data_IF_838106980119
#
_entry.id   IF_838106980119
#
_cell.length_a   1.000
_cell.length_b   1.000
_cell.length_c   1.000
_cell.angle_alpha   90.00
_cell.angle_beta   90.00
_cell.angle_gamma   90.00
#
_symmetry.space_group_name_H-M   'P 1'
#
loop_
_entity.id
_entity.type
_entity.pdbx_description
1 polymer ?
#
# COMPACT_ATOMS: atom_id res chain seq x y z
N UNK A 1 -53.23 -20.89 -25.01
CA UNK A 1 -52.67 -19.38 -25.41
C UNK A 1 -51.36 -19.44 -24.14
N UNK A 2 -50.34 -19.49 -24.97
CA UNK A 2 -48.91 -19.10 -24.16
C UNK A 2 -48.75 -17.93 -24.02
N UNK A 3 -48.57 -17.66 -22.48
CA UNK A 3 -48.32 -16.10 -22.24
C UNK A 3 -46.20 -16.03 -22.01
N UNK A 4 -46.14 -15.21 -22.74
CA UNK A 4 -44.38 -15.26 -22.92
C UNK A 4 -43.28 -14.92 -21.86
N UNK A 5 -42.45 -15.90 -21.83
CA UNK A 5 -41.49 -15.54 -20.94
C UNK A 5 -40.30 -14.19 -21.27
N UNK A 6 -40.75 -13.29 -20.16
CA UNK A 6 -39.48 -11.82 -20.11
C UNK A 6 -38.33 -11.95 -20.21
N UNK A 7 -37.57 -11.82 -21.77
CA UNK A 7 -36.55 -11.72 -21.83
C UNK A 7 -35.39 -11.28 -20.78
N UNK A 8 -33.94 -11.98 -21.00
CA UNK A 8 -33.16 -11.97 -20.35
C UNK A 8 -32.38 -10.44 -21.06
N UNK A 9 -32.45 -9.51 -20.61
CA UNK A 9 -31.29 -7.99 -21.05
C UNK A 9 -29.84 -8.63 -21.29
N UNK A 10 -29.54 -9.43 -22.40
CA UNK A 10 -28.33 -9.85 -22.82
C UNK A 10 -27.58 -9.24 -23.14
N UNK A 11 -26.40 -8.81 -22.79
CA UNK A 11 -24.78 -7.52 -22.80
C UNK A 11 -24.91 -7.77 -24.32
N UNK A 12 -24.49 -6.32 -24.70
CA UNK A 12 -23.90 -6.30 -26.36
C UNK A 12 -22.92 -7.03 -26.00
N UNK A 13 -23.19 -7.89 -27.26
CA UNK A 13 -21.85 -8.68 -27.47
C UNK A 13 -20.62 -8.10 -28.39
N UNK A 14 -19.24 -8.21 -28.04
CA UNK A 14 -17.75 -7.69 -28.39
C UNK A 14 -17.44 -7.91 -29.78
N UNK A 15 -18.20 -6.61 -30.34
CA UNK A 15 -18.00 -6.91 -31.85
C UNK A 15 -17.16 -5.85 -32.13
N UNK A 16 -16.33 -5.17 -31.24
CA UNK A 16 -14.92 -4.20 -31.44
C UNK A 16 -13.34 -5.12 -31.61
N UNK A 17 -13.01 -5.78 -32.51
CA UNK A 17 -11.87 -6.22 -32.89
C UNK A 17 -10.48 -5.42 -32.64
N UNK A 18 -10.88 -4.47 -31.80
CA UNK A 18 -10.35 -3.13 -31.45
C UNK A 18 -10.33 -2.91 -29.68
N UNK A 19 -9.35 -2.69 -28.82
CA UNK A 19 -9.28 -2.33 -27.96
C UNK A 19 -9.79 -0.52 -27.96
N UNK A 20 -10.62 -0.84 -26.72
CA UNK A 20 -11.32 0.59 -26.32
C UNK A 20 -10.83 1.74 -25.83
N UNK A 21 -9.49 1.93 -25.80
CA UNK A 21 -8.25 2.28 -24.74
C UNK A 21 -8.02 2.62 -25.53
N UNK A 22 -6.93 2.29 -26.87
CA UNK A 22 -6.24 2.47 -27.70
C UNK A 22 -6.58 2.73 -29.02
N UNK A 23 -7.92 2.08 -28.88
CA UNK A 23 -8.41 2.03 -29.98
C UNK A 23 -7.64 1.44 -31.15
N UNK A 24 -6.71 0.62 -30.79
CA UNK A 24 -6.47 -0.56 -32.03
C UNK A 24 -6.24 -1.84 -31.50
N UNK A 25 -5.73 -2.56 -32.81
CA UNK A 25 -5.91 -3.76 -32.57
C UNK A 25 -5.48 -4.42 -31.45
N UNK A 26 -5.50 -5.72 -30.75
CA UNK A 26 -5.35 -6.26 -29.36
C UNK A 26 -4.13 -6.27 -28.87
N UNK A 27 -3.52 -5.77 -28.35
CA UNK A 27 -2.00 -6.34 -27.74
C UNK A 27 -1.81 -7.30 -26.14
N UNK A 28 -1.38 -7.85 -26.47
CA UNK A 28 -1.84 -9.22 -25.26
C UNK A 28 -3.50 -8.86 -24.55
N UNK A 29 -4.48 -8.92 -24.79
CA UNK A 29 -5.55 -8.94 -24.53
C UNK A 29 -5.91 -9.78 -23.53
N UNK A 30 -6.82 -9.06 -22.43
CA UNK A 30 -6.75 -9.80 -21.12
C UNK A 30 -8.36 -9.32 -20.79
N UNK A 31 -8.88 -9.84 -19.97
CA UNK A 31 -10.42 -10.27 -19.58
C UNK A 31 -10.52 -9.62 -17.76
N UNK A 32 -11.37 -9.02 -17.76
CA UNK A 32 -11.93 -8.39 -16.76
C UNK A 32 -12.64 -9.43 -16.08
N UNK A 33 -13.16 -9.47 -14.78
CA UNK A 33 -13.94 -10.03 -14.44
C UNK A 33 -15.67 -10.17 -14.50
N UNK A 34 -15.58 -9.12 -15.14
CA UNK A 34 -16.93 -8.48 -15.82
C UNK A 34 -17.38 -8.58 -16.86
N UNK A 35 -15.64 -9.39 -18.10
CA UNK A 35 -16.20 -9.52 -18.99
C UNK A 35 -15.49 -8.99 -20.17
N UNK A 36 -15.14 -7.58 -20.31
CA UNK A 36 -14.62 -6.76 -21.04
C UNK A 36 -13.22 -7.11 -21.10
N UNK A 37 -12.86 -6.70 -22.68
CA UNK A 37 -11.71 -7.04 -22.63
C UNK A 37 -10.84 -5.57 -23.33
N UNK A 38 -9.47 -5.32 -22.82
CA UNK A 38 -8.32 -4.73 -23.07
C UNK A 38 -7.22 -5.01 -23.25
N UNK A 39 -6.25 -3.91 -24.20
CA UNK A 39 -4.76 -4.75 -24.08
C UNK A 39 -4.53 -4.29 -22.73
N UNK A 40 -3.34 -5.40 -22.42
CA UNK A 40 -3.02 -5.67 -20.57
C UNK A 40 -2.31 -4.16 -20.59
N UNK A 41 -1.15 -3.39 -21.26
CA UNK A 41 -0.51 -2.50 -20.98
C UNK A 41 -1.86 -1.28 -20.89
N UNK A 42 -2.76 -1.38 -21.72
CA UNK A 42 -3.85 -0.05 -21.79
C UNK A 42 -4.64 -0.38 -20.41
N UNK A 43 -4.84 -1.32 -20.10
CA UNK A 43 -6.07 -1.62 -18.72
C UNK A 43 -5.00 -1.03 -17.50
N UNK A 44 -3.58 -1.32 -17.57
CA UNK A 44 -2.60 -1.30 -16.34
C UNK A 44 -2.32 -0.03 -16.52
N UNK A 45 -2.41 0.82 -17.31
CA UNK A 45 -2.24 2.35 -17.26
C UNK A 45 -3.70 3.46 -16.67
N UNK A 46 -5.08 2.38 -16.62
CA UNK A 46 -5.89 3.05 -16.07
C UNK A 46 -6.40 2.40 -14.52
N UNK A 47 -5.92 1.52 -13.90
CA UNK A 47 -5.62 1.02 -12.84
C UNK A 47 -4.31 1.92 -12.14
N UNK A 48 -5.14 2.24 -11.14
CA UNK A 48 -4.36 3.03 -9.87
C UNK A 48 -2.91 2.59 -9.63
N UNK A 49 -1.87 3.21 -9.20
CA UNK A 49 -0.80 2.81 -8.47
C UNK A 49 -0.34 1.46 -8.03
N UNK A 50 -1.79 1.04 -7.50
CA UNK A 50 -1.85 -0.17 -6.68
C UNK A 50 -2.25 -1.11 -7.86
N UNK A 51 -2.83 -1.44 -8.63
CA UNK A 51 -3.44 -2.33 -9.62
C UNK A 51 -4.63 -2.49 -9.32
N UNK A 52 -5.61 -1.79 -8.96
CA UNK A 52 -6.97 -2.03 -8.34
C UNK A 52 -7.83 -0.55 -8.89
N UNK A 53 -8.81 -0.78 -9.24
CA UNK A 53 -9.78 0.24 -10.27
C UNK A 53 -10.94 -0.02 -10.35
N UNK A 54 -11.69 0.83 -11.18
CA UNK A 54 -12.75 0.69 -11.91
C UNK A 54 -12.94 0.19 -13.55
N UNK A 55 -13.46 -0.48 -13.92
CA UNK A 55 -13.62 -0.56 -15.41
C UNK A 55 -14.24 0.33 -16.73
N UNK A 56 -13.09 0.88 -17.60
CA UNK A 56 -13.42 1.92 -18.15
C UNK A 56 -15.01 1.40 -18.47
N UNK A 57 -15.15 0.98 -18.99
CA UNK A 57 -16.74 0.32 -20.29
C UNK A 57 -17.84 0.69 -18.61
N UNK A 58 -17.65 -0.33 -17.79
CA UNK A 58 -19.26 -0.26 -16.92
C UNK A 58 -18.90 -0.18 -15.50
N UNK A 59 -17.55 0.53 -15.25
CA UNK A 59 -17.08 1.07 -13.48
C UNK A 59 -17.13 -0.13 -12.95
N UNK A 60 -17.33 -1.48 -12.58
CA UNK A 60 -17.42 -2.29 -12.16
C UNK A 60 -15.72 -2.58 -11.40
N UNK A 61 -15.90 -3.16 -10.38
CA UNK A 61 -14.11 -3.30 -9.86
C UNK A 61 -13.84 -4.23 -10.43
N UNK A 62 -12.62 -3.95 -11.07
CA UNK A 62 -11.32 -4.38 -11.68
C UNK A 62 -10.00 -4.20 -11.32
N UNK A 63 -9.27 -5.55 -10.38
CA UNK A 63 -7.63 -6.04 -10.48
C UNK A 63 -6.98 -6.86 -11.22
N UNK A 64 -5.35 -6.54 -10.73
CA UNK A 64 -4.55 -7.17 -12.01
C UNK A 64 -4.48 -8.47 -11.59
N UNK A 65 -5.32 -8.99 -10.00
CA UNK A 65 -5.13 -10.26 -9.89
C UNK A 65 -6.26 -11.14 -9.92
N UNK A 66 -7.63 -10.52 -10.55
CA UNK A 66 -8.23 -10.89 -10.79
C UNK A 66 -8.97 -11.04 -12.44
N UNK A 67 -7.94 -9.91 -13.37
CA UNK A 67 -8.67 -9.79 -14.83
C UNK A 67 -7.00 -10.99 -15.10
N UNK A 68 -7.79 -11.83 -16.01
CA UNK A 68 -6.82 -12.85 -16.52
C UNK A 68 -6.41 -12.47 -18.22
N UNK A 69 -5.05 -13.20 -18.70
CA UNK A 69 -4.89 -12.97 -19.82
C UNK A 69 -5.93 -14.01 -20.97
N UNK A 70 -6.16 -13.60 -21.80
CA UNK A 70 -7.20 -14.00 -23.02
C UNK A 70 -6.65 -15.44 -24.05
N UNK A 71 -5.18 -15.45 -23.92
CA UNK A 71 -4.18 -16.62 -24.44
C UNK A 71 -3.89 -17.69 -23.48
N UNK A 72 -3.89 -17.61 -22.45
CA UNK A 72 -3.78 -18.77 -21.02
C UNK A 72 -4.35 -18.92 -19.65
N UNK A 73 -5.67 -17.82 -19.56
CA UNK A 73 -6.76 -17.57 -18.58
C UNK A 73 -5.52 -17.29 -17.77
N UNK A 74 -4.30 -16.96 -17.47
CA UNK A 74 -3.37 -16.10 -16.19
C UNK A 74 -3.54 -15.39 -16.01
N UNK A 75 -3.70 -14.61 -14.08
CA UNK A 75 -3.87 -13.89 -13.71
C UNK A 75 -2.73 -12.39 -14.45
N UNK A 76 -3.00 -11.50 -14.68
CA UNK A 76 -2.27 -10.29 -15.05
C UNK A 76 -1.11 -10.24 -14.13
N UNK A 77 -1.48 -9.89 -13.16
CA UNK A 77 -0.60 -10.38 -11.78
C UNK A 77 -0.50 -11.29 -10.62
N UNK A 78 0.11 -12.43 -10.23
CA UNK A 78 0.35 -13.36 -9.30
C UNK A 78 0.26 -12.54 -7.64
N UNK A 79 -0.62 -12.87 -6.99
CA UNK A 79 -0.20 -12.36 -5.68
C UNK A 79 1.00 -13.04 -5.21
N UNK A 80 1.82 -12.34 -4.06
CA UNK A 80 3.26 -12.95 -3.38
C UNK A 80 2.83 -14.30 -2.69
N UNK A 81 2.02 -14.48 -1.74
CA UNK A 81 1.06 -15.12 -1.31
C UNK A 81 -0.15 -15.94 -1.65
N UNK A 82 -0.47 -16.86 -1.21
CA UNK A 82 -2.16 -17.25 -1.89
C UNK A 82 -3.34 -17.80 -0.61
N UNK A 83 -2.37 -17.05 0.60
CA UNK A 83 -3.41 -17.33 1.82
C UNK A 83 -2.81 -16.02 2.91
N UNK A 84 -3.96 -16.56 4.32
CA UNK A 84 -3.48 -15.76 5.13
C UNK A 84 -2.67 -16.57 5.99
N UNK A 85 -2.24 -17.40 5.87
CA UNK A 85 -1.79 -18.70 6.99
C UNK A 85 -0.28 -18.07 6.65
N UNK A 86 0.63 -17.79 7.75
CA UNK A 86 1.62 -16.97 7.89
C UNK A 86 1.88 -15.90 8.00
N UNK A 87 1.18 -14.91 8.02
CA UNK A 87 0.61 -13.60 7.48
C UNK A 87 0.21 -13.28 9.01
N UNK A 88 0.87 -12.02 9.20
CA UNK A 88 0.59 -10.69 10.41
C UNK A 88 -0.20 -9.75 9.92
N UNK A 89 -0.84 -9.28 10.53
CA UNK A 89 -1.69 -8.05 9.92
C UNK A 89 -1.43 -6.76 10.90
N UNK A 90 -1.63 -5.56 10.75
CA UNK A 90 -1.29 -4.71 12.17
C UNK A 90 -2.28 -3.35 11.87
N UNK A 91 -2.82 -2.79 12.56
CA UNK A 91 -3.10 -1.40 12.94
C UNK A 91 -2.02 -0.28 12.76
N UNK A 92 -0.75 -0.66 13.71
CA UNK A 92 -0.05 0.87 13.43
C UNK A 92 1.24 0.37 13.39
N UNK A 93 1.71 -0.37 12.40
CA UNK A 93 2.77 -0.61 11.66
C UNK A 93 3.59 -1.79 12.47
N UNK A 94 3.38 -1.78 13.45
CA UNK A 94 4.37 -3.20 14.30
C UNK A 94 3.07 -4.32 15.11
N UNK A 95 3.64 -5.47 15.44
CA UNK A 95 3.18 -6.59 15.76
C UNK A 95 2.70 -6.08 17.49
N UNK A 96 1.76 -6.42 18.29
CA UNK A 96 1.76 -6.75 19.60
C UNK A 96 0.71 -5.60 20.00
N UNK A 97 0.25 -4.68 19.44
CA UNK A 97 -1.17 -3.81 19.29
C UNK A 97 -2.20 -4.35 19.00
N UNK A 98 -2.92 -5.05 19.12
CA UNK A 98 -4.10 -5.88 18.75
C UNK A 98 -3.56 -6.44 17.30
N UNK A 99 -2.47 -6.70 17.02
CA UNK A 99 -1.98 -7.47 15.97
C UNK A 99 -2.63 -8.71 15.23
N UNK A 100 -3.22 -9.13 14.34
CA UNK A 100 -3.39 -10.41 14.18
C UNK A 100 -2.70 -11.23 13.48
N UNK A 101 -2.24 -12.84 14.29
CA UNK A 101 -1.08 -13.70 13.78
C UNK A 101 -2.15 -14.85 12.71
N UNK A 102 -1.97 -15.38 12.27
CA UNK A 102 -2.05 -16.35 11.08
C UNK A 102 -1.44 -17.33 10.97
N UNK A 103 -0.62 -18.10 11.94
CA UNK A 103 0.56 -18.99 11.94
C UNK A 103 0.12 -20.25 10.92
N UNK A 104 -1.40 -20.92 11.29
CA UNK A 104 -2.02 -22.13 10.73
C UNK A 104 -3.01 -22.21 10.88
N UNK A 105 -4.14 -22.90 9.98
CA UNK A 105 -5.29 -22.73 10.41
C UNK A 105 -5.79 -23.18 11.66
N UNK A 106 -4.65 -24.37 12.87
CA UNK A 106 -4.96 -24.47 14.04
C UNK A 106 -4.33 -23.91 15.07
N UNK A 107 -3.92 -22.27 14.50
CA UNK A 107 -2.69 -21.41 15.44
C UNK A 107 -3.37 -20.08 14.50
N UNK A 108 -4.29 -19.75 15.09
CA UNK A 108 -4.75 -18.23 14.78
C UNK A 108 -4.48 -16.93 16.49
N UNK A 109 -4.60 -16.14 16.53
CA UNK A 109 -4.31 -15.48 17.88
C UNK A 109 -4.50 -13.65 17.46
N UNK A 110 -4.95 -13.11 18.09
CA UNK A 110 -4.98 -11.59 18.57
C UNK A 110 -3.20 -11.30 19.69
N UNK A 111 -2.23 -10.75 19.13
CA UNK A 111 -1.26 -10.18 19.74
C UNK A 111 -1.56 -9.09 21.03
N UNK A 112 -1.72 -8.69 21.97
CA UNK A 112 -1.66 -7.64 22.55
C UNK A 112 -0.17 -7.37 23.92
N UNK A 113 0.93 -8.42 23.05
CA UNK A 113 2.51 -8.43 23.80
C UNK A 113 2.97 -6.91 24.19
N UNK A 114 2.38 -5.94 22.99
CA UNK A 114 2.61 -4.64 23.27
C UNK A 114 2.12 -3.84 23.09
N UNK A 115 0.41 -4.25 24.15
CA UNK A 115 -0.11 -3.56 24.34
C UNK A 115 -0.02 -2.44 24.97
N UNK A 116 -1.04 -1.02 24.96
CA UNK A 116 -0.68 0.16 25.61
C UNK A 116 -1.12 -0.08 27.29
N UNK A 117 -0.25 0.62 28.05
CA UNK A 117 -0.30 -0.02 29.53
C UNK A 117 -1.79 0.43 29.94
N UNK A 118 -2.46 1.41 29.50
CA UNK A 118 -3.83 1.93 29.66
C UNK A 118 -4.87 0.75 29.26
N UNK A 119 -4.43 -0.31 28.69
CA UNK A 119 -5.80 -1.04 28.15
C UNK A 119 -5.87 -2.17 28.92
N UNK A 120 -6.88 -2.15 29.83
CA UNK A 120 -7.19 -3.22 30.79
C UNK A 120 -8.72 -3.61 30.64
N UNK A 121 -8.55 -4.94 31.10
CA UNK A 121 -9.73 -5.98 31.65
C UNK A 121 -10.50 -5.06 32.32
N UNK A 122 -12.06 -5.14 32.33
CA UNK A 122 -12.90 -4.73 33.38
C UNK A 122 -12.54 -5.13 35.01
N UNK A 123 -11.84 -6.44 35.28
CA UNK A 123 -11.08 -6.52 36.53
C UNK A 123 -9.74 -5.65 36.93
N UNK A 124 -9.16 -4.97 36.56
CA UNK A 124 -7.73 -4.39 35.79
C UNK A 124 -7.10 -4.64 35.59
N UNK A 125 -6.98 -6.11 34.88
CA UNK A 125 -5.70 -7.09 34.73
C UNK A 125 -5.66 -6.03 33.36
N UNK A 126 -4.13 -7.08 32.53
CA UNK A 126 -4.00 -6.57 31.58
C UNK A 126 -4.56 -7.61 30.25
N UNK A 127 -5.19 -7.79 28.81
CA UNK A 127 -5.12 -8.70 27.94
C UNK A 127 -3.87 -9.26 28.08
N UNK A 128 -4.42 -10.81 27.74
CA UNK A 128 -3.09 -11.55 27.77
C UNK A 128 -2.12 -11.66 26.28
N UNK A 129 -1.19 -11.34 26.51
CA UNK A 129 0.05 -11.29 25.56
C UNK A 129 -0.52 -11.96 24.08
N UNK A 130 -1.15 -13.27 24.42
CA UNK A 130 -1.33 -14.16 23.10
C UNK A 130 -2.77 -14.47 22.88
N UNK A 131 -4.01 -13.88 22.60
CA UNK A 131 -5.39 -14.11 23.18
C UNK A 131 -5.81 -14.71 21.49
N UNK A 132 -6.03 -16.21 21.73
CA UNK A 132 -6.42 -17.41 20.92
C UNK A 132 -7.44 -17.00 20.23
N UNK A 133 -7.69 -16.99 18.88
CA UNK A 133 -8.92 -16.94 18.34
C UNK A 133 -9.57 -18.90 18.88
N UNK A 134 -10.94 -18.88 18.49
CA UNK A 134 -11.39 -20.20 18.77
C UNK A 134 -12.35 -20.22 17.58
N UNK A 135 -12.70 -21.54 17.16
CA UNK A 135 -13.88 -21.80 15.82
C UNK A 135 -13.27 -21.27 14.61
N UNK A 136 -12.21 -21.43 14.12
CA UNK A 136 -11.52 -21.16 13.01
C UNK A 136 -12.07 -21.68 12.44
N UNK A 137 -12.37 -20.30 11.00
CA UNK A 137 -12.70 -21.22 9.30
C UNK A 137 -11.79 -20.24 8.68
N UNK A 138 -11.52 -20.81 7.31
CA UNK A 138 -10.74 -19.98 6.13
C UNK A 138 -11.21 -20.05 4.91
N UNK A 139 -12.05 -19.24 4.28
CA UNK A 139 -12.91 -19.94 3.25
C UNK A 139 -12.05 -19.06 1.88
N UNK A 140 -11.11 -19.75 0.67
CA UNK A 140 -10.42 -19.41 0.17
C UNK A 140 -11.00 -18.91 -1.39
N UNK A 141 -11.70 -19.09 -1.32
CA UNK A 141 -12.29 -18.72 -2.45
C UNK A 141 -12.95 -17.25 -2.38
N UNK A 142 -13.70 -17.11 -1.12
CA UNK A 142 -14.23 -15.74 -1.00
C UNK A 142 -12.71 -14.90 -0.38
N UNK A 143 -11.79 -15.49 0.56
CA UNK A 143 -10.67 -14.94 0.92
C UNK A 143 -11.73 -14.51 2.54
N UNK A 144 -12.02 -15.25 3.21
CA UNK A 144 -13.10 -14.45 3.94
C UNK A 144 -11.98 -15.45 5.76
N UNK A 145 -11.94 -15.33 6.77
CA UNK A 145 -11.58 -15.25 7.66
C UNK A 145 -13.19 -15.21 8.97
N UNK A 146 -13.51 -16.45 9.69
CA UNK A 146 -13.97 -16.49 10.82
C UNK A 146 -13.90 -16.72 11.91
N UNK A 147 -13.61 -16.24 13.14
CA UNK A 147 -12.58 -16.54 14.64
C UNK A 147 -13.60 -16.01 15.43
N UNK A 148 -13.57 -16.32 16.61
CA UNK A 148 -14.08 -16.11 17.71
C UNK A 148 -13.21 -15.77 18.83
N UNK A 149 -13.11 -14.92 20.13
CA UNK A 149 -12.48 -14.22 20.82
C UNK A 149 -13.13 -14.22 22.19
N UNK A 150 -12.82 -15.38 23.18
CA UNK A 150 -13.70 -15.66 24.43
C UNK A 150 -13.14 -14.88 25.45
N UNK A 151 -13.79 -13.87 26.16
CA UNK A 151 -13.47 -12.85 27.08
C UNK A 151 -14.01 -13.39 28.64
N UNK A 152 -13.79 -15.22 29.05
CA UNK A 152 -14.74 -15.41 29.80
C UNK A 152 -14.53 -14.94 31.36
N UNK A 153 -13.35 -15.22 31.63
CA UNK A 153 -12.35 -15.00 33.01
C UNK A 153 -12.57 -13.35 33.46
N UNK A 154 -12.43 -12.98 32.45
CA UNK A 154 -12.85 -11.31 32.40
C UNK A 154 -13.25 -10.64 31.22
N UNK A 155 -14.46 -9.93 31.26
CA UNK A 155 -14.25 -8.97 30.27
C UNK A 155 -13.74 -7.64 29.62
N UNK A 156 -14.07 -7.55 28.51
CA UNK A 156 -13.18 -6.45 27.45
C UNK A 156 -14.25 -5.40 27.36
N UNK A 157 -14.39 -4.37 28.19
CA UNK A 157 -15.29 -3.38 27.91
C UNK A 157 -16.93 -3.61 27.93
N UNK A 158 -16.76 -4.33 29.35
CA UNK A 158 -18.34 -5.26 29.84
C UNK A 158 -18.58 -6.72 28.26
N UNK A 159 -17.55 -6.89 27.49
CA UNK A 159 -18.19 -8.02 26.38
C UNK A 159 -17.21 -8.74 27.15
N UNK A 160 -17.92 -10.50 26.66
CA UNK A 160 -17.42 -11.47 26.95
C UNK A 160 -17.01 -12.83 25.83
N UNK A 161 -17.26 -12.15 25.04
CA UNK A 161 -17.17 -12.40 22.95
C UNK A 161 -17.26 -11.47 22.17
N UNK A 162 -16.34 -11.84 21.29
CA UNK A 162 -16.05 -11.01 19.84
C UNK A 162 -16.33 -12.43 19.01
N UNK A 163 -16.63 -12.06 18.22
CA UNK A 163 -16.74 -12.83 16.65
C UNK A 163 -16.52 -12.31 15.60
N UNK A 164 -15.67 -11.95 14.49
CA UNK A 164 -14.98 -11.93 13.31
C UNK A 164 -15.26 -12.59 12.34
N UNK A 165 -15.29 -11.43 11.33
CA UNK A 165 -15.04 -11.94 10.05
C UNK A 165 -14.34 -11.02 9.01
N UNK A 166 -13.55 -10.89 8.42
CA UNK A 166 -12.58 -10.15 8.18
C UNK A 166 -12.25 -11.30 6.35
N UNK A 167 -12.54 -10.27 5.59
CA UNK A 167 -12.45 -10.11 3.96
C UNK A 167 -11.07 -9.63 4.02
N UNK A 168 -10.11 -10.44 3.02
CA UNK A 168 -8.53 -9.89 3.16
C UNK A 168 -9.01 -9.50 1.17
N UNK A 169 -7.53 -8.77 0.79
CA UNK A 169 -7.69 -7.79 -0.47
C UNK A 169 -7.18 -9.36 -1.22
N UNK A 170 -7.33 -9.00 -2.55
CA UNK A 170 -6.54 -10.59 -3.38
C UNK A 170 -5.43 -10.86 -3.48
N UNK A 171 -4.56 -10.32 -2.82
CA UNK A 171 -3.07 -9.88 -2.47
C UNK A 171 -2.41 -10.48 -1.17
N UNK A 172 -3.61 -10.30 -0.32
CA UNK A 172 -4.06 -10.54 1.26
C UNK A 172 -2.59 -9.87 1.99
N UNK A 173 -2.46 -8.33 1.49
CA UNK A 173 -1.95 -7.00 1.84
C UNK A 173 -2.53 -6.17 2.90
N UNK A 174 -4.21 -6.53 2.64
CA UNK A 174 -5.49 -5.60 3.03
C UNK A 174 -6.35 -6.51 3.80
N UNK A 175 -7.11 -5.83 4.49
CA UNK A 175 -8.34 -6.79 5.48
C UNK A 175 -9.38 -5.35 4.88
N UNK A 176 -10.10 -5.60 4.08
CA UNK A 176 -10.78 -5.03 2.89
C UNK A 176 -12.29 -4.81 3.24
N UNK A 177 -12.93 -5.53 4.22
CA UNK A 177 -14.20 -5.97 4.72
C UNK A 177 -14.31 -6.76 5.81
N UNK A 178 -15.33 -6.67 5.96
CA UNK A 178 -16.32 -7.97 7.35
C UNK A 178 -16.20 -6.75 8.39
N UNK A 179 -16.57 -7.46 9.86
CA UNK A 179 -16.65 -6.96 11.09
C UNK A 179 -16.52 -7.52 12.08
N UNK A 180 -16.02 -6.80 13.21
CA UNK A 180 -15.83 -7.92 14.61
C UNK A 180 -17.04 -7.18 15.52
N UNK A 181 -18.12 -8.19 15.89
CA UNK A 181 -19.53 -8.26 16.93
C UNK A 181 -18.72 -8.58 18.13
N UNK A 182 -19.29 -7.82 19.03
CA UNK A 182 -18.97 -8.04 20.55
C UNK A 182 -20.38 -8.53 21.04
N UNK A 183 -20.68 -9.59 21.75
CA UNK A 183 -21.32 -9.82 22.77
C UNK A 183 -21.12 -9.90 24.76
N UNK A 184 -22.11 -9.48 25.04
CA UNK A 184 -22.58 -9.47 26.83
C UNK A 184 -22.44 -10.85 27.22
N UNK A 185 -21.77 -10.52 28.14
CA UNK A 185 -22.23 -12.10 29.11
C UNK A 185 -23.40 -13.06 29.01
N UNK A 186 -24.37 -12.35 28.96
CA UNK A 186 -25.52 -13.00 28.47
C UNK A 186 -26.18 -13.46 26.82
N UNK A 187 -25.02 -13.13 26.21
CA UNK A 187 -25.09 -13.31 24.51
C UNK A 187 -26.15 -12.61 24.07
N UNK A 188 -26.32 -11.24 24.53
CA UNK A 188 -26.24 -10.30 23.72
C UNK A 188 -25.78 -9.55 23.07
N UNK A 189 -25.89 -9.14 21.59
CA UNK A 189 -24.99 -8.44 20.85
C UNK A 189 -25.16 -7.35 21.56
N UNK A 190 -24.21 -6.34 21.29
CA UNK A 190 -23.47 -4.74 21.63
C UNK A 190 -22.81 -4.79 20.11
N UNK A 191 -21.80 -4.14 20.57
CA UNK A 191 -21.37 -3.20 19.40
C UNK A 191 -20.78 -3.85 18.41
N UNK A 192 -20.97 -3.53 17.11
CA UNK A 192 -20.07 -3.88 15.84
C UNK A 192 -18.97 -3.10 15.13
N UNK A 193 -17.79 -3.07 15.08
CA UNK A 193 -16.87 -2.58 14.66
C UNK A 193 -16.32 -3.46 12.80
N UNK A 194 -16.64 -1.91 12.16
CA UNK A 194 -16.63 -2.65 10.44
C UNK A 194 -15.12 -2.28 10.30
N UNK A 195 -15.06 -3.19 9.42
CA UNK A 195 -13.19 -3.04 8.43
C UNK A 195 -13.79 -3.03 6.82
N UNK A 196 -13.15 -1.76 6.10
CA UNK A 196 -11.74 -1.09 6.37
C UNK A 196 -11.80 0.69 7.20
N UNK A 197 -13.20 0.86 7.98
CA UNK A 197 -13.66 2.38 7.68
C UNK A 197 -13.50 2.36 9.64
N UNK A 198 -13.50 1.28 10.42
CA UNK A 198 -13.65 1.35 11.30
C UNK A 198 -11.85 0.75 12.70
N UNK A 199 -11.73 -0.38 11.72
CA UNK A 199 -10.80 -1.44 11.84
C UNK A 199 -9.92 -1.39 10.79
N UNK A 200 -8.93 -0.49 10.54
CA UNK A 200 -7.96 -0.49 10.21
C UNK A 200 -6.77 -1.07 10.08
N UNK A 201 -6.19 -2.21 9.22
CA UNK A 201 -5.23 -2.69 9.20
C UNK A 201 -4.66 -3.79 7.93
N UNK A 202 -3.28 -3.68 8.06
CA UNK A 202 -2.51 -4.03 6.50
C UNK A 202 -1.18 -5.08 7.21
N UNK A 203 -1.03 -6.16 6.05
CA UNK A 203 0.06 -7.05 6.17
C UNK A 203 1.66 -6.44 6.71
N UNK A 204 1.59 -7.13 7.58
CA UNK A 204 3.16 -6.29 8.37
C UNK A 204 4.35 -7.12 7.32
N UNK A 205 5.10 -6.45 6.46
CA UNK A 205 6.24 -7.02 6.03
C UNK A 205 7.67 -6.58 7.11
N UNK A 206 8.41 -7.57 6.70
CA UNK A 206 9.65 -7.38 7.99
C UNK A 206 10.28 -6.24 7.69
N UNK A 207 10.81 -5.70 8.60
CA UNK A 207 11.51 -3.95 8.65
C UNK A 207 12.75 -4.56 7.82
N UNK A 208 12.72 -3.24 6.39
CA UNK A 208 14.48 -3.47 5.47
C UNK A 208 15.17 -3.41 6.90
N UNK A 209 16.39 -4.54 5.94
CA UNK A 209 17.69 -4.30 7.41
C UNK A 209 18.93 -3.23 6.47
N UNK A 210 18.33 -3.37 5.56
CA UNK A 210 19.09 -2.00 4.27
C UNK A 210 18.67 -1.12 3.82
N UNK A 211 19.28 -0.19 2.94
CA UNK A 211 18.89 1.10 2.40
C UNK A 211 18.16 0.41 1.01
N UNK A 212 18.75 -0.29 0.25
CA UNK A 212 18.21 -1.04 -0.98
C UNK A 212 16.51 -1.60 -0.83
N UNK A 213 16.29 -0.96 -2.02
CA UNK A 213 14.68 -1.92 -2.08
C UNK A 213 13.60 -0.66 -1.59
N UNK A 214 14.43 0.47 -0.67
CA UNK A 214 13.98 1.38 0.02
C UNK A 214 13.00 2.44 -0.82
N UNK A 215 11.97 2.60 -1.01
CA UNK A 215 11.27 3.99 -1.48
C UNK A 215 11.23 5.41 -0.58
N UNK A 216 11.48 6.50 -0.33
CA UNK A 216 10.98 7.55 0.78
C UNK A 216 10.05 8.33 -0.09
N UNK A 217 9.11 8.69 1.02
CA UNK A 217 8.39 10.00 -0.02
C UNK A 217 7.52 11.37 0.97
N UNK A 218 7.83 12.26 0.48
CA UNK A 218 7.27 13.72 0.79
C UNK A 218 5.90 13.55 0.51
N UNK A 219 4.73 14.04 1.38
CA UNK A 219 3.14 13.87 1.22
C UNK A 219 2.48 12.61 0.88
N UNK A 220 3.13 11.45 1.11
CA UNK A 220 2.89 10.00 0.42
C UNK A 220 2.68 9.89 -0.52
N UNK A 221 3.20 10.64 -1.69
CA UNK A 221 3.40 11.02 -2.96
C UNK A 221 4.38 10.50 -3.55
N UNK A 222 4.26 8.88 -4.57
CA UNK A 222 5.65 8.64 -5.12
C UNK A 222 5.64 9.35 -6.14
N UNK A 223 7.19 9.89 -6.58
CA UNK A 223 7.07 10.29 -7.89
C UNK A 223 7.07 12.16 -8.07
N UNK A 224 6.74 12.99 -6.58
CA UNK A 224 6.63 14.17 -5.69
C UNK A 224 7.92 14.62 -5.15
N UNK A 225 9.21 14.58 -5.66
CA UNK A 225 10.92 14.42 -5.39
C UNK A 225 10.67 12.96 -4.26
N UNK A 226 10.31 11.96 -4.71
CA UNK A 226 10.44 10.92 -3.60
C UNK A 226 12.10 10.35 -3.94
N UNK A 227 12.44 9.83 -3.54
CA UNK A 227 13.75 9.24 -3.10
C UNK A 227 13.42 7.33 -3.08
N UNK A 228 14.32 7.09 -3.93
CA UNK A 228 14.73 5.44 -4.65
C UNK A 228 15.74 5.02 -4.85
N UNK A 229 16.13 3.85 -3.61
CA UNK A 229 17.43 3.36 -3.63
C UNK A 229 16.64 1.84 -4.28
N UNK A 230 17.17 1.36 -5.33
CA UNK A 230 16.74 -0.10 -6.08
C UNK A 230 17.56 -1.04 -5.42
N UNK A 231 18.50 -1.29 -4.93
CA UNK A 231 19.55 -2.12 -4.11
C UNK A 231 20.67 -1.58 -3.42
N UNK A 232 21.52 -2.09 -2.72
CA UNK A 232 22.25 -1.72 -1.60
C UNK A 232 23.85 -1.51 -2.27
N UNK A 233 24.04 -1.98 -3.59
CA UNK A 233 25.29 -2.61 -4.43
C UNK A 233 25.48 -1.00 -5.16
N UNK A 234 25.44 0.26 -4.76
CA UNK A 234 25.99 1.33 -5.60
C UNK A 234 27.22 1.73 -5.83
N UNK A 235 27.91 1.36 -5.09
CA UNK A 235 29.91 0.89 -5.17
C UNK A 235 30.00 0.45 -6.08
N UNK A 236 29.06 -0.30 -7.03
CA UNK A 236 29.49 -1.67 -7.71
C UNK A 236 28.94 -1.59 -8.79
N UNK A 237 28.15 -0.17 -9.20
CA UNK A 237 27.51 -0.23 -10.58
C UNK A 237 27.81 0.77 -11.73
N UNK A 238 28.44 0.38 -12.83
CA UNK A 238 28.24 1.64 -13.85
C UNK A 238 27.12 2.56 -13.72
N UNK A 239 27.83 4.05 -13.81
CA UNK A 239 26.66 4.76 -13.62
C UNK A 239 25.84 5.50 -14.51
N UNK A 240 25.84 4.00 -15.76
CA UNK A 240 24.56 4.39 -16.52
C UNK A 240 23.29 3.60 -16.85
N UNK A 241 23.72 2.65 -15.59
CA UNK A 241 22.73 1.36 -14.68
C UNK A 241 21.32 1.98 -14.26
N UNK A 242 19.98 1.03 -14.57
CA UNK A 242 18.72 1.42 -14.57
C UNK A 242 18.46 1.20 -12.51
N UNK A 243 19.71 0.63 -11.81
CA UNK A 243 19.58 0.64 -10.50
C UNK A 243 20.45 1.15 -9.56
N UNK A 244 20.42 2.49 -9.86
CA UNK A 244 21.18 3.69 -9.46
C UNK A 244 20.09 4.48 -8.52
N UNK A 245 20.48 4.92 -7.22
CA UNK A 245 19.42 5.80 -6.61
C UNK A 245 19.31 7.08 -6.95
N UNK A 246 17.83 7.49 -6.81
CA UNK A 246 17.21 8.35 -7.90
C UNK A 246 16.16 9.15 -6.82
N UNK A 247 16.33 10.62 -7.44
CA UNK A 247 15.00 11.32 -7.28
C UNK A 247 13.82 10.84 -8.20
N UNK A 248 12.66 10.73 -7.92
CA UNK A 248 11.24 10.74 -8.86
C UNK A 248 11.18 11.87 -8.91
N UNK A 249 10.25 12.36 -10.20
CA UNK A 249 9.66 14.19 -10.44
C UNK A 249 8.50 13.28 -11.38
N UNK A 250 8.15 12.27 -11.29
CA UNK A 250 7.16 11.74 -12.29
C UNK A 250 6.24 11.75 -12.27
N UNK A 251 5.48 12.38 -11.36
CA UNK A 251 4.38 13.15 -11.02
C UNK A 251 4.68 15.02 -10.34
N UNK A 252 5.67 15.20 -10.39
CA UNK A 252 5.90 16.59 -10.68
C UNK A 252 4.91 17.44 -11.08
N UNK A 253 4.52 18.61 -10.37
CA UNK A 253 3.29 19.76 -10.85
C UNK A 253 4.25 20.39 -12.25
N UNK A 254 3.29 20.95 -13.13
CA UNK A 254 3.64 20.94 -14.26
C UNK A 254 4.26 22.80 -14.01
N UNK A 255 4.29 23.87 -12.85
CA UNK A 255 4.98 24.41 -12.40
C UNK A 255 6.22 24.47 -11.98
N UNK A 256 6.62 23.07 -11.46
CA UNK A 256 7.88 22.81 -11.44
C UNK A 256 8.69 22.79 -12.34
N UNK A 257 9.56 23.88 -12.65
CA UNK A 257 10.34 24.17 -14.20
C UNK A 257 11.91 24.10 -13.52
N UNK A 258 12.60 23.61 -14.26
CA UNK A 258 14.46 23.87 -14.56
C UNK A 258 14.42 25.73 -14.71
N UNK A 259 15.32 26.39 -14.31
CA UNK A 259 15.65 27.93 -15.14
C UNK A 259 15.87 28.06 -15.87
N UNK A 260 15.73 27.18 -17.13
CA UNK A 260 15.36 27.56 -18.55
C UNK A 260 14.31 27.30 -18.91
N UNK A 261 13.25 27.14 -17.96
CA UNK A 261 11.77 27.27 -18.14
C UNK A 261 11.49 25.06 -18.92
N UNK A 262 12.14 24.61 -18.54
CA UNK A 262 12.42 23.10 -19.40
C UNK A 262 11.50 22.49 -17.66
N UNK A 263 10.77 21.51 -18.33
CA UNK A 263 10.14 20.50 -17.49
C UNK A 263 11.14 19.70 -16.49
N UNK A 264 10.44 19.66 -14.93
CA UNK A 264 11.38 18.54 -14.04
C UNK A 264 11.81 17.24 -15.21
N UNK A 265 13.01 16.65 -14.80
CA UNK A 265 13.32 15.30 -15.26
C UNK A 265 12.50 14.27 -14.39
N UNK A 266 12.19 13.31 -15.47
CA UNK A 266 11.34 12.49 -14.53
C UNK A 266 12.24 11.51 -13.32
N UNK A 267 13.29 11.94 -13.95
CA UNK A 267 14.12 11.10 -12.88
C UNK A 267 15.64 11.63 -12.66
N UNK A 268 16.32 11.81 -11.46
CA UNK A 268 17.51 12.57 -10.99
C UNK A 268 18.43 11.78 -10.38
N UNK A 269 19.31 10.81 -11.22
CA UNK A 269 20.14 10.20 -10.23
C UNK A 269 21.02 10.46 -9.18
N UNK A 270 21.29 9.62 -8.09
CA UNK A 270 22.28 10.25 -7.63
C UNK A 270 23.87 9.81 -8.04
N UNK A 271 24.54 11.02 -7.60
CA UNK A 271 25.97 10.50 -8.55
C UNK A 271 27.13 10.34 -7.39
N UNK A 272 27.89 9.35 -6.96
CA UNK A 272 29.03 9.76 -5.60
C UNK A 272 28.39 9.06 -4.87
N UNK A 273 27.33 7.84 -4.99
CA UNK A 273 26.32 7.63 -4.36
C UNK A 273 27.03 6.34 -3.05
N UNK A 274 26.73 6.50 -2.01
CA UNK A 274 27.88 5.55 -1.03
C UNK A 274 26.81 5.89 0.37
N UNK A 275 27.31 3.91 0.76
CA UNK A 275 25.99 3.75 1.79
C UNK A 275 26.89 3.43 3.01
N UNK A 276 26.94 3.16 3.97
CA UNK A 276 27.56 3.17 5.64
C UNK A 276 26.60 2.87 6.54
N UNK A 277 26.61 1.40 6.19
CA UNK A 277 24.75 0.13 6.67
C UNK A 277 25.83 0.65 8.74
N UNK A 278 26.95 0.81 8.87
CA UNK A 278 27.07 1.27 10.20
C UNK A 278 25.97 1.86 11.18
N UNK A 279 26.70 3.25 10.02
CA UNK A 279 25.80 4.68 10.80
C UNK A 279 24.49 4.74 10.43
N UNK A 280 24.01 3.96 9.03
CA UNK A 280 22.81 4.15 8.36
C UNK A 280 22.99 5.78 7.60
N UNK A 281 23.63 5.81 7.23
CA UNK A 281 24.10 7.30 6.22
C UNK A 281 24.28 7.22 4.85
N UNK A 282 23.72 7.61 3.94
CA UNK A 282 24.07 7.61 2.50
C UNK A 282 24.36 9.11 1.94
N UNK A 283 25.54 9.32 1.37
CA UNK A 283 26.23 10.53 0.55
C UNK A 283 25.89 10.11 -0.89
N UNK A 284 25.72 11.74 -1.21
CA UNK A 284 25.95 11.03 -2.90
C UNK A 284 25.45 13.48 -3.24
N UNK A 285 25.41 13.23 -4.23
CA UNK A 285 25.43 14.32 -5.03
C UNK A 285 24.99 14.53 -6.45
N UNK A 286 23.82 15.30 -6.51
CA UNK A 286 23.25 15.92 -7.56
C UNK A 286 23.57 16.57 -8.33
N UNK A 287 23.79 17.17 -9.75
CA UNK A 287 23.95 17.96 -11.07
C UNK A 287 22.57 18.43 -11.33
N UNK A 288 22.60 19.65 -11.67
CA UNK A 288 21.86 19.86 -12.18
C UNK A 288 22.32 20.97 -13.66
N UNK A 289 21.66 20.29 -14.98
CA UNK A 289 22.25 20.74 -16.21
C UNK A 289 20.49 20.93 -16.58
N UNK A 290 19.87 22.07 -17.15
CA UNK A 290 20.04 23.61 -16.39
C UNK A 290 19.78 23.67 -14.97
N UNK A 291 20.56 24.90 -14.19
CA UNK A 291 20.48 24.85 -12.45
C UNK A 291 18.45 24.95 -12.55
N UNK A 292 18.67 24.46 -11.11
CA UNK A 292 17.72 24.59 -10.53
C UNK A 292 17.61 25.92 -9.36
N UNK A 293 16.57 26.78 -9.82
CA UNK A 293 16.69 27.83 -8.91
C UNK A 293 18.11 28.54 -8.16
N UNK A 294 18.60 28.43 -9.38
CA UNK A 294 20.24 29.13 -9.55
C UNK A 294 21.39 28.24 -9.03
N UNK A 295 21.14 26.80 -8.76
CA UNK A 295 21.75 25.92 -8.24
C UNK A 295 21.89 25.17 -9.02
N UNK A 296 23.88 24.70 -9.33
CA UNK A 296 24.02 23.90 -10.36
C UNK A 296 24.32 22.32 -9.11
N UNK A 297 24.35 22.32 -8.39
CA UNK A 297 24.62 21.21 -7.30
C UNK A 297 23.98 21.20 -6.53
N UNK A 298 23.98 19.66 -5.70
CA UNK A 298 23.34 19.88 -4.74
C UNK A 298 23.88 18.22 -3.62
N UNK A 299 24.32 18.48 -2.54
CA UNK A 299 25.35 17.23 -2.02
C UNK A 299 24.30 17.02 -0.73
N UNK A 300 24.31 15.29 -0.73
CA UNK A 300 23.27 15.00 -0.21
C UNK A 300 24.13 14.20 1.35
N UNK A 301 23.65 14.69 2.31
CA UNK A 301 24.04 13.28 3.92
C UNK A 301 22.65 13.08 4.19
N UNK A 302 22.14 11.70 4.45
CA UNK A 302 20.74 11.16 4.79
C UNK A 302 21.25 10.14 5.66
N UNK A 303 20.78 10.69 6.85
CA UNK A 303 20.38 9.50 8.16
C UNK A 303 19.38 8.91 8.35
N UNK A 304 19.03 7.68 8.27
CA UNK A 304 17.88 6.62 8.50
C UNK A 304 17.66 6.16 9.98
N UNK A 305 16.80 5.80 10.42
CA UNK A 305 16.29 5.25 11.58
C UNK A 305 16.90 4.16 11.55
N UNK A 306 16.59 3.17 12.96
CA UNK A 306 17.34 2.17 12.63
C UNK A 306 16.01 0.67 12.58
N UNK A 307 14.25 1.34 11.94
CA UNK A 307 13.55 0.57 11.27
C UNK A 307 13.52 0.78 9.56
N UNK A 308 14.16 1.84 9.57
CA UNK A 308 14.56 2.46 7.43
C UNK A 308 13.16 2.74 7.72
N UNK A 309 12.10 3.34 8.95
CA UNK A 309 10.67 4.18 8.45
C UNK A 309 11.09 5.52 7.66
N UNK A 310 12.10 6.44 8.73
CA UNK A 310 12.41 7.36 8.17
C UNK A 310 13.52 8.14 7.84
N UNK A 311 13.90 9.29 6.79
CA UNK A 311 14.87 9.61 7.06
C UNK A 311 14.99 10.69 8.32
N UNK A 312 15.86 10.43 9.32
CA UNK A 312 15.42 11.01 10.55
C UNK A 312 16.63 11.85 11.31
N UNK A 313 17.68 12.18 9.69
CA UNK A 313 18.43 13.44 9.97
C UNK A 313 19.49 13.41 8.94
N UNK A 314 20.02 13.97 9.04
CA UNK A 314 21.08 14.78 8.03
C UNK A 314 20.54 16.23 7.29
N UNK A 315 21.22 16.05 6.23
CA UNK A 315 21.26 17.67 5.03
C UNK A 315 21.17 17.66 3.53
N UNK A 316 20.80 18.62 3.06
CA UNK A 316 21.01 18.90 1.91
C UNK A 316 21.25 20.10 1.51
N UNK A 317 22.72 20.18 0.86
CA UNK A 317 23.55 21.79 0.90
C UNK A 317 23.07 22.23 -0.73
N UNK A 318 22.55 22.62 -0.89
CA UNK A 318 22.91 23.48 -2.57
C UNK A 318 23.94 25.24 -2.82
N UNK A 319 24.78 24.60 -3.86
CA UNK A 319 25.54 25.00 -4.96
C UNK A 319 25.26 25.88 -5.85
N UNK A 320 25.81 27.23 -5.97
CA UNK A 320 25.53 27.86 -7.05
C UNK A 320 26.65 27.15 -8.45
N UNK A 321 26.76 27.75 -9.44
CA UNK A 321 27.90 27.35 -10.59
C UNK A 321 29.36 27.47 -10.35
N UNK A 322 29.26 28.74 -9.23
CA UNK A 322 30.72 28.95 -8.97
C UNK A 322 31.35 28.43 -7.47
N UNK A 323 30.58 27.54 -7.08
CA UNK A 323 30.82 26.19 -6.03
C UNK A 323 30.45 27.29 -4.75
N UNK A 324 29.48 28.68 -4.70
CA UNK A 324 29.48 29.09 -3.26
C UNK A 324 27.84 28.15 -3.01
N UNK A 325 28.03 27.92 -1.84
CA UNK A 325 26.60 27.55 -1.15
C UNK A 325 25.73 28.25 -0.94
N UNK A 326 24.20 28.32 -1.38
CA UNK A 326 22.86 28.83 -1.24
C UNK A 326 22.10 28.46 -0.33
N UNK A 327 22.18 27.13 -0.36
CA UNK A 327 21.15 27.43 0.67
C UNK A 327 21.62 25.75 1.84
N UNK A 328 20.75 25.52 2.88
CA UNK A 328 20.75 23.99 3.54
C UNK A 328 19.82 23.69 4.23
N UNK A 329 18.76 22.63 3.88
CA UNK A 329 17.66 21.93 4.81
C UNK A 329 18.56 20.90 5.46
N UNK A 330 17.78 20.48 6.50
CA UNK A 330 17.72 19.41 7.80
C UNK A 330 16.64 18.72 7.34
N UNK A 331 17.32 17.06 7.26
CA UNK A 331 15.75 15.81 7.36
C UNK A 331 15.30 16.37 8.86
N UNK A 332 14.33 15.88 9.23
CA UNK A 332 13.32 15.63 10.12
C UNK A 332 13.57 17.45 10.82
N UNK A 333 13.57 18.09 10.30
CA UNK A 333 13.18 19.57 10.43
C UNK A 333 12.59 19.93 9.62
N UNK A 334 13.17 20.39 8.34
CA UNK A 334 12.66 20.73 7.06
C UNK A 334 12.05 20.31 6.23
N UNK A 335 12.83 18.79 6.45
CA UNK A 335 12.14 17.85 5.16
C UNK A 335 11.92 16.40 5.76
N UNK A 336 10.47 16.63 5.37
CA UNK A 336 9.85 15.28 5.96
C UNK A 336 10.00 13.99 5.14
N UNK A 337 10.49 12.93 5.64
CA UNK A 337 10.41 11.87 4.36
C UNK A 337 9.84 10.66 5.15
N UNK A 338 8.85 10.00 4.75
CA UNK A 338 8.44 8.43 5.48
C UNK A 338 8.94 7.54 4.31
N UNK A 339 9.25 6.18 4.95
CA UNK A 339 9.30 5.07 3.85
C UNK A 339 7.95 4.71 3.53
N UNK A 340 8.05 4.39 2.06
CA UNK A 340 6.76 4.37 1.19
C UNK A 340 6.58 2.71 1.94
N UNK A 341 5.22 2.34 2.69
CA UNK A 341 4.99 0.66 2.84
C UNK A 341 3.72 0.74 1.89
N UNK A 342 3.78 0.39 0.58
CA UNK A 342 2.66 -0.41 -0.40
C UNK A 342 1.78 -0.44 0.41
N UNK A 343 1.47 -1.30 1.37
CA UNK A 343 0.47 -1.80 1.74
C UNK A 343 -0.71 -0.77 2.70
N UNK A 344 0.32 0.48 3.18
CA UNK A 344 -0.52 2.06 3.48
C UNK A 344 -0.95 2.32 3.08
N UNK A 345 -0.46 2.94 1.74
CA UNK A 345 -0.95 3.27 0.75
C UNK A 345 -2.40 2.76 0.06
N UNK A 346 -2.22 1.40 -0.49
CA UNK A 346 -2.89 0.81 -0.53
C UNK A 346 -4.09 1.11 -0.02
N UNK A 347 -3.82 0.92 1.29
CA UNK A 347 -5.01 1.25 2.54
C UNK A 347 -5.82 2.71 2.74
N UNK A 348 -5.01 3.73 1.99
CA UNK A 348 -5.28 5.11 2.14
C UNK A 348 -5.95 5.18 1.31
N UNK A 349 -5.70 4.90 0.21
CA UNK A 349 -6.64 4.91 -1.43
C UNK A 349 -7.75 4.11 -1.61
N UNK A 350 -8.02 3.11 -0.48
CA UNK A 350 -9.19 2.50 -0.54
C UNK A 350 -10.19 3.13 0.52
N UNK A 351 -9.93 3.74 1.62
CA UNK A 351 -10.84 4.45 2.36
C UNK A 351 -11.32 5.58 1.58
N UNK A 352 -10.06 6.08 0.91
CA UNK A 352 -10.57 7.70 0.31
C UNK A 352 -11.72 7.54 -0.74
N UNK A 353 -11.46 6.14 -1.52
CA UNK A 353 -12.34 5.40 -2.36
C UNK A 353 -14.04 5.13 -1.74
N UNK A 354 -14.05 4.63 -0.65
CA UNK A 354 -14.95 3.92 0.09
C UNK A 354 -16.04 6.08 0.51
N UNK A 355 -15.01 6.83 1.03
CA UNK A 355 -15.83 8.14 1.88
C UNK A 355 -16.00 8.63 0.30
N UNK A 356 -15.21 8.27 -0.75
CA UNK A 356 -16.11 9.30 -2.16
C UNK A 356 -17.78 8.70 -2.90
N UNK A 357 -17.51 7.54 -2.48
CA UNK A 357 -18.60 6.51 -2.71
C UNK A 357 -19.77 6.73 -2.23
N UNK A 358 -19.53 7.15 -0.54
CA UNK A 358 -20.46 7.78 0.42
C UNK A 358 -21.34 8.73 0.01
N UNK A 359 -20.43 10.23 -0.02
CA UNK A 359 -20.64 11.30 -0.64
C UNK A 359 -21.53 11.36 -1.64
N UNK A 360 -21.32 10.18 -2.74
CA UNK A 360 -22.30 10.37 -3.97
C UNK A 360 -23.90 9.86 -3.85
N UNK A 361 -23.76 8.86 -2.87
CA UNK A 361 -25.02 8.17 -2.80
C UNK A 361 -26.17 9.25 -1.37
N UNK A 362 -24.96 10.16 -0.46
CA UNK A 362 -26.38 10.88 -0.03
C UNK A 362 -26.13 12.37 -0.80
N UNK A 363 -26.01 11.86 -1.83
CA UNK A 363 -26.78 13.32 -2.45
C UNK A 363 -28.01 12.75 -3.61
N UNK A 364 -28.53 11.88 -3.60
CA UNK A 364 -29.84 10.90 -3.91
C UNK A 364 -30.92 11.49 -3.34
#
# INVERSE_FOLDING_TARGET
MATESQAEAAAPAPDSDCCPICLADYKAPCRTPCGHVYCAECLLSTLHSWGAGKCPLCRQGVSVYSTIGVADDVPLRMPDVSTIFGLVFVQGGHAGVASYHFASPDDCWISYADAPEEWKLDDGSRPMPKKPFTAVAFDAATRTFHGTVLWEEATFDGASRWEYVMVFSEDYNLIVGGQMQEFGPDGAARDTHRFPTQLVYWRQRPSPTTLGGCTFVQGGTVGLASYHFPTDHFDELPYEQLEAPYISYEVAPPFWSQDDGSAMPRKKPFINASYDGATRTFRATIYWEPPLHGEARWEYEMHFDEQFETIAGGQVRAFDAQGAETQQHTFGVDLSYVRLVEERQQMAALLETLSADEASHTRE
#
